data_IF_728885424294
#
_entry.id   IF_728885424294
#
_cell.length_a   1.000
_cell.length_b   1.000
_cell.length_c   1.000
_cell.angle_alpha   90.00
_cell.angle_beta   90.00
_cell.angle_gamma   90.00
#
_symmetry.space_group_name_H-M   'P 1'
#
loop_
_entity.id
_entity.type
_entity.pdbx_description
1 polymer ?
#
# COMPACT_ATOMS: atom_id res chain seq x y z
N UNK A 1 32.30 16.47 -24.20
CA UNK A 1 31.39 15.59 -23.83
C UNK A 1 31.02 15.54 -22.18
N UNK A 2 29.84 16.07 -21.54
CA UNK A 2 29.65 15.63 -20.86
C UNK A 2 29.66 14.21 -20.06
N UNK A 3 30.60 14.44 -19.04
CA UNK A 3 30.68 13.17 -17.83
C UNK A 3 29.62 12.82 -17.61
N UNK A 4 29.08 11.84 -17.41
CA UNK A 4 27.52 11.68 -17.40
C UNK A 4 27.41 10.51 -15.92
N UNK A 5 29.11 10.63 -15.35
CA UNK A 5 28.93 10.15 -14.13
C UNK A 5 29.17 11.60 -13.08
N UNK A 6 29.46 12.36 -13.35
CA UNK A 6 29.21 13.60 -12.59
C UNK A 6 27.53 13.98 -13.13
N UNK A 7 27.12 14.13 -13.68
CA UNK A 7 25.59 13.93 -13.65
C UNK A 7 24.79 13.30 -13.03
N UNK A 8 25.11 12.18 -13.09
CA UNK A 8 24.58 11.54 -11.90
C UNK A 8 24.78 11.60 -10.79
N UNK A 9 26.40 11.99 -9.73
CA UNK A 9 26.86 11.77 -9.21
C UNK A 9 25.57 13.50 -8.45
N UNK A 10 25.29 14.47 -9.20
CA UNK A 10 24.64 15.84 -9.03
C UNK A 10 22.90 15.31 -8.64
N UNK A 11 22.64 14.69 -9.57
CA UNK A 11 21.07 14.14 -9.62
C UNK A 11 21.13 13.71 -8.13
N UNK A 12 21.76 12.34 -8.34
CA UNK A 12 21.49 11.90 -6.76
C UNK A 12 21.67 12.56 -5.23
N UNK A 13 22.71 13.58 -5.08
CA UNK A 13 22.64 14.22 -4.28
C UNK A 13 21.65 15.67 -4.61
N UNK A 14 21.51 15.73 -5.19
CA UNK A 14 19.76 16.93 -5.61
C UNK A 14 18.44 16.25 -4.89
N UNK A 15 18.70 14.95 -5.18
CA UNK A 15 17.31 14.11 -4.77
C UNK A 15 17.55 13.79 -3.42
N UNK A 16 18.57 13.44 -2.45
CA UNK A 16 18.72 13.88 -1.05
C UNK A 16 18.39 14.69 -0.97
N UNK A 17 19.49 15.92 -0.81
CA UNK A 17 18.91 17.13 -0.45
C UNK A 17 17.03 17.46 -0.16
N UNK A 18 16.59 17.44 -1.57
CA UNK A 18 15.02 17.92 -1.49
C UNK A 18 14.25 16.61 -1.05
N UNK A 19 14.90 15.19 -1.03
CA UNK A 19 13.64 14.31 -0.26
C UNK A 19 14.10 13.60 0.78
N UNK A 20 15.44 14.27 1.37
CA UNK A 20 15.87 13.22 2.36
C UNK A 20 16.74 11.58 2.33
N UNK A 21 17.21 11.33 3.04
CA UNK A 21 17.88 10.27 3.39
C UNK A 21 17.30 9.21 2.54
N UNK A 22 15.65 8.87 2.24
CA UNK A 22 14.49 7.67 1.91
C UNK A 22 14.46 8.28 0.68
N UNK A 23 14.68 9.74 -0.28
CA UNK A 23 14.27 9.76 -1.46
C UNK A 23 12.31 9.93 -1.06
N UNK A 24 11.83 9.55 -2.59
CA UNK A 24 10.31 9.77 -3.06
C UNK A 24 9.65 8.27 -2.61
N UNK A 25 10.81 7.68 -1.42
CA UNK A 25 9.87 6.39 -0.39
C UNK A 25 9.03 6.20 0.32
N UNK A 26 8.99 7.68 0.66
CA UNK A 26 8.11 7.81 2.09
C UNK A 26 7.02 8.92 1.42
N UNK A 27 7.32 9.30 0.33
CA UNK A 27 5.89 10.97 0.17
C UNK A 27 4.90 10.31 -0.75
N UNK A 28 5.00 8.88 -1.71
CA UNK A 28 3.58 8.21 -1.52
C UNK A 28 3.58 6.91 -0.35
N UNK A 29 3.23 7.56 0.90
CA UNK A 29 3.14 6.92 1.70
C UNK A 29 1.32 6.72 1.84
N UNK A 30 1.05 5.29 1.40
CA UNK A 30 -0.27 4.55 0.80
C UNK A 30 -1.38 5.34 2.64
N UNK A 31 -2.08 6.04 1.89
CA UNK A 31 -2.75 6.40 2.95
C UNK A 31 -3.34 5.66 3.99
N UNK A 32 -2.79 6.39 5.26
CA UNK A 32 -3.26 5.43 6.59
C UNK A 32 -5.20 5.45 6.64
N UNK A 33 -5.57 6.13 5.98
CA UNK A 33 -7.19 6.27 6.14
C UNK A 33 -7.96 5.06 5.37
N UNK A 34 -7.08 4.15 5.14
CA UNK A 34 -7.68 2.68 4.18
C UNK A 34 -7.93 1.72 5.38
N UNK A 35 -7.23 1.89 5.98
CA UNK A 35 -7.77 0.81 7.38
C UNK A 35 -9.40 0.54 7.59
N UNK A 36 -10.18 1.73 7.60
CA UNK A 36 -11.50 2.24 7.95
C UNK A 36 -11.95 1.24 7.07
N UNK A 37 -11.59 1.72 6.01
CA UNK A 37 -12.58 1.02 4.72
C UNK A 37 -12.35 -0.45 4.75
N UNK A 38 -11.57 -1.05 4.75
CA UNK A 38 -10.50 -2.31 4.88
C UNK A 38 -11.33 -3.28 5.42
N UNK A 39 -11.68 -2.72 6.78
CA UNK A 39 -12.32 -2.94 8.24
C UNK A 39 -13.76 -3.25 7.34
N UNK A 40 -14.30 -2.22 6.85
CA UNK A 40 -15.91 -2.42 6.55
C UNK A 40 -16.08 -3.24 5.53
N UNK A 41 -15.16 -3.47 4.51
CA UNK A 41 -15.13 -4.41 3.48
C UNK A 41 -15.47 -5.69 3.91
N UNK A 42 -14.30 -6.15 5.08
CA UNK A 42 -13.78 -6.90 5.62
C UNK A 42 -15.09 -7.90 6.22
N UNK A 43 -15.66 -6.60 6.85
CA UNK A 43 -17.31 -7.37 7.86
C UNK A 43 -18.63 -7.57 7.03
N UNK A 44 -17.98 -6.35 5.74
CA UNK A 44 -19.08 -7.14 4.46
C UNK A 44 -18.90 -8.50 4.44
N UNK A 45 -18.24 -9.02 3.96
CA UNK A 45 -17.66 -10.54 3.76
C UNK A 45 -18.20 -11.23 4.73
N UNK A 46 -18.16 -11.74 6.11
CA UNK A 46 -18.19 -11.96 6.89
C UNK A 46 -19.70 -12.07 6.89
N UNK A 47 -20.69 -10.80 6.84
CA UNK A 47 -21.50 -10.45 6.83
C UNK A 47 -22.89 -11.69 5.53
N UNK A 48 -21.81 -11.88 4.50
CA UNK A 48 -22.05 -12.74 3.75
C UNK A 48 -23.16 -11.58 2.26
N UNK A 49 -22.88 -10.34 2.41
CA UNK A 49 -23.12 -9.51 1.75
C UNK A 49 -22.22 -8.72 0.91
N UNK A 50 -21.25 -9.19 0.67
CA UNK A 50 -20.00 -9.27 -0.59
C UNK A 50 -19.39 -11.14 -0.68
N UNK A 51 -19.27 -11.24 -1.74
CA UNK A 51 -18.34 -12.57 -1.86
C UNK A 51 -17.06 -12.45 -1.69
N UNK A 52 -16.21 -12.94 -1.61
CA UNK A 52 -14.49 -13.58 -1.36
C UNK A 52 -14.09 -12.67 -2.29
N UNK A 53 -14.72 -13.00 -4.03
CA UNK A 53 -14.10 -12.46 -5.07
C UNK A 53 -14.27 -11.13 -4.93
N UNK A 54 -15.73 -10.63 -5.03
CA UNK A 54 -15.62 -9.47 -4.93
C UNK A 54 -14.54 -8.53 -4.29
N UNK A 55 -14.54 -8.85 -2.65
CA UNK A 55 -13.33 -8.43 -1.76
C UNK A 55 -11.67 -8.52 -2.48
N UNK A 56 -11.83 -9.72 -2.86
CA UNK A 56 -10.65 -9.37 -3.59
C UNK A 56 -10.05 -8.73 -4.35
N UNK A 57 -10.55 -8.05 -5.84
CA UNK A 57 -10.95 -7.21 -6.73
C UNK A 57 -10.96 -5.69 -6.19
N UNK A 58 -11.96 -5.56 -4.83
CA UNK A 58 -11.69 -4.32 -4.41
C UNK A 58 -10.51 -4.08 -3.90
N UNK A 59 -10.12 -4.63 -2.90
CA UNK A 59 -9.01 -4.23 -2.09
C UNK A 59 -7.70 -5.01 -3.02
N UNK A 60 -7.60 -5.22 -3.79
CA UNK A 60 -6.44 -6.02 -4.65
C UNK A 60 -5.22 -7.06 -4.01
N UNK A 61 -5.93 -7.32 -2.87
CA UNK A 61 -5.41 -8.93 -2.01
C UNK A 61 -5.67 -9.72 -3.16
N UNK A 62 -4.90 -10.77 -2.72
CA UNK A 62 -5.40 -12.14 -2.66
C UNK A 62 -6.14 -13.02 -1.87
N UNK A 63 -6.75 -14.14 -2.15
CA UNK A 63 -7.58 -14.97 -1.15
C UNK A 63 -6.87 -15.06 0.07
N UNK A 64 -6.15 -15.43 0.29
CA UNK A 64 -5.17 -16.24 1.59
C UNK A 64 -5.14 -14.80 2.32
N UNK A 65 -4.46 -13.44 1.62
CA UNK A 65 -5.20 -12.25 2.78
C UNK A 65 -6.29 -12.27 3.26
N UNK A 66 -7.43 -12.09 2.05
CA UNK A 66 -8.65 -11.77 2.58
C UNK A 66 -9.31 -12.69 3.56
N UNK A 67 -9.04 -13.87 3.99
CA UNK A 67 -9.45 -15.15 4.87
C UNK A 67 -8.71 -14.81 5.96
N UNK A 68 -7.50 -14.52 6.27
CA UNK A 68 -6.85 -14.32 7.43
C UNK A 68 -7.08 -12.85 8.01
N UNK A 69 -7.97 -12.37 7.25
CA UNK A 69 -8.03 -10.96 7.59
C UNK A 69 -10.04 -11.33 8.10
N UNK A 70 -10.28 -11.75 7.39
CA UNK A 70 -11.75 -12.48 7.87
C UNK A 70 -12.01 -13.38 8.97
N UNK A 71 -10.93 -13.75 9.38
CA UNK A 71 -11.16 -15.01 10.38
C UNK A 71 -10.26 -13.94 11.34
N UNK A 72 -9.38 -13.50 11.89
CA UNK A 72 -9.19 -12.31 12.46
C UNK A 72 -10.16 -11.39 13.05
N UNK A 73 -10.88 -10.64 12.34
CA UNK A 73 -12.09 -9.81 12.72
C UNK A 73 -13.49 -10.60 13.34
N UNK A 74 -13.58 -12.23 12.66
CA UNK A 74 -14.33 -12.74 13.62
C UNK A 74 -14.05 -13.39 14.80
N UNK A 75 -13.06 -12.86 15.56
CA UNK A 75 -12.45 -13.25 16.67
C UNK A 75 -13.00 -12.22 17.81
N UNK A 76 -12.79 -11.32 17.53
CA UNK A 76 -13.35 -9.97 18.10
C UNK A 76 -15.22 -9.77 18.23
#
# INVERSE_FOLDING_TARGET
MTDQSAVRARAWETRRARYGKRGHAGSYSRNTADRGALGLVIRLLNEGVLSEGQVCRATQLDRVTVRAMADAAGEA
#
